data_IF_579067713856
#
_entry.id   IF_579067713856
#
_cell.length_a   1.000
_cell.length_b   1.000
_cell.length_c   1.000
_cell.angle_alpha   90.00
_cell.angle_beta   90.00
_cell.angle_gamma   90.00
#
_symmetry.space_group_name_H-M   'P 1'
#
loop_
_entity.id
_entity.type
_entity.pdbx_description
1 polymer ?
#
# COMPACT_ATOMS: atom_id res chain seq x y z
N UNK A 1 -3.35 5.03 4.75
CA UNK A 1 -2.00 4.63 4.35
C UNK A 1 -1.88 5.50 2.63
N UNK A 2 -0.97 5.88 2.69
CA UNK A 2 -0.58 6.05 0.78
C UNK A 2 0.37 4.75 0.40
N UNK A 3 0.19 4.40 -0.49
CA UNK A 3 1.27 3.33 -0.82
C UNK A 3 2.24 3.92 -2.46
N UNK A 4 3.43 3.63 -2.34
CA UNK A 4 4.30 4.31 -3.34
C UNK A 4 5.38 2.88 -4.13
N UNK A 5 5.49 2.79 -5.01
CA UNK A 5 6.65 1.99 -5.81
C UNK A 5 7.75 2.80 -5.73
N UNK A 6 8.80 1.50 -5.28
CA UNK A 6 9.86 2.39 -4.50
C UNK A 6 10.76 2.44 -6.08
N UNK A 7 10.23 2.27 -7.29
CA UNK A 7 10.94 2.29 -8.39
C UNK A 7 10.38 3.91 -9.23
N UNK A 8 8.99 4.35 -8.66
CA UNK A 8 8.47 5.49 -9.15
C UNK A 8 9.01 7.00 -8.05
N UNK A 9 10.01 6.73 -7.09
CA UNK A 9 10.79 7.50 -6.21
C UNK A 9 12.42 7.03 -7.00
N UNK A 10 13.07 6.15 -7.48
CA UNK A 10 14.11 6.03 -8.15
C UNK A 10 14.85 5.08 -6.83
N UNK A 11 14.27 4.51 -6.04
CA UNK A 11 14.60 3.28 -5.22
C UNK A 11 14.54 2.07 -5.36
N UNK A 12 15.49 1.36 -4.97
CA UNK A 12 15.58 -0.18 -5.16
C UNK A 12 14.57 -0.66 -4.54
N UNK A 13 13.80 -0.38 -3.47
CA UNK A 13 12.71 -0.78 -2.22
C UNK A 13 13.53 -1.44 -1.21
N UNK A 14 15.12 -1.66 -1.20
CA UNK A 14 15.53 -2.15 -0.33
C UNK A 14 16.05 -1.63 1.16
N UNK A 15 16.76 -0.09 0.71
CA UNK A 15 17.50 0.56 1.46
C UNK A 15 16.42 0.74 3.00
N UNK A 16 17.52 0.81 4.03
CA UNK A 16 17.71 0.92 5.24
C UNK A 16 16.68 1.91 6.04
N UNK A 17 16.29 2.17 6.85
CA UNK A 17 15.82 3.10 7.26
C UNK A 17 16.83 4.22 7.30
N UNK A 18 18.11 4.31 7.82
CA UNK A 18 18.42 5.18 7.78
C UNK A 18 19.52 5.79 6.29
N UNK A 19 19.22 4.79 5.42
CA UNK A 19 19.48 5.53 4.04
C UNK A 19 18.39 6.65 3.62
N UNK A 20 16.58 5.88 3.72
CA UNK A 20 15.62 6.27 4.11
C UNK A 20 15.45 7.75 4.36
N UNK A 21 15.91 8.09 5.83
CA UNK A 21 15.94 9.10 6.63
C UNK A 21 17.06 10.13 6.22
N UNK A 22 18.15 9.59 5.74
CA UNK A 22 19.11 10.56 5.39
C UNK A 22 18.51 11.12 3.77
N UNK A 23 18.08 10.52 2.76
CA UNK A 23 17.17 10.84 1.95
C UNK A 23 16.57 12.35 1.70
N UNK A 24 16.53 13.29 1.86
CA UNK A 24 15.53 14.15 1.94
C UNK A 24 14.60 14.87 0.81
N UNK A 25 15.39 14.76 -0.29
CA UNK A 25 14.20 14.24 -1.36
C UNK A 25 13.24 13.53 -1.42
N UNK A 26 13.64 12.52 -1.43
CA UNK A 26 12.45 11.34 -1.39
C UNK A 26 11.19 11.25 0.03
N UNK A 27 11.88 12.10 0.90
CA UNK A 27 11.03 12.25 2.34
C UNK A 27 10.34 13.88 1.79
N UNK A 28 10.42 14.61 1.45
CA UNK A 28 10.00 15.96 0.50
C UNK A 28 8.80 15.36 -0.62
N UNK A 29 9.13 14.50 -1.06
CA UNK A 29 8.25 13.68 -2.26
C UNK A 29 7.05 12.85 -1.37
N UNK A 30 7.28 12.06 -0.29
CA UNK A 30 6.67 11.45 0.69
C UNK A 30 5.42 12.52 0.89
N UNK A 31 5.94 13.19 1.47
CA UNK A 31 5.31 14.53 2.39
C UNK A 31 4.33 14.98 1.18
N UNK A 32 4.70 15.58 0.11
CA UNK A 32 3.95 15.90 -0.66
C UNK A 32 2.36 15.26 -1.46
N UNK A 33 3.24 13.77 -1.80
CA UNK A 33 2.40 12.95 -1.88
C UNK A 33 1.21 12.66 -0.97
N UNK A 34 1.98 12.49 0.52
CA UNK A 34 0.65 12.32 1.82
C UNK A 34 0.01 13.39 2.24
N UNK A 35 0.33 14.62 1.95
CA UNK A 35 -0.65 15.93 2.26
C UNK A 35 -1.60 15.90 0.80
N UNK A 36 -0.95 15.23 -0.22
CA UNK A 36 -2.46 15.15 -1.65
C UNK A 36 -3.41 14.50 -1.25
N UNK A 37 -2.48 13.01 -1.04
CA UNK A 37 -3.94 12.25 -0.09
C UNK A 37 -4.79 12.09 0.68
N UNK A 38 -4.21 12.90 1.79
CA UNK A 38 -5.14 13.11 3.01
C UNK A 38 -6.45 14.48 2.41
N UNK A 39 -6.30 14.54 1.07
CA UNK A 39 -7.08 15.98 0.52
C UNK A 39 -8.00 15.20 0.12
N UNK A 40 -7.60 14.52 -1.17
CA UNK A 40 -8.51 13.16 -1.84
C UNK A 40 -8.87 12.15 -0.88
N UNK A 41 -8.75 11.90 -0.20
CA UNK A 41 -9.08 10.93 1.01
C UNK A 41 -10.39 11.74 1.94
N UNK A 42 -10.70 12.62 1.60
CA UNK A 42 -11.16 13.56 2.65
C UNK A 42 -11.26 14.23 3.54
N UNK A 43 -10.03 13.70 3.98
CA UNK A 43 -9.45 14.14 5.30
C UNK A 43 -8.92 15.82 5.88
N UNK A 44 -9.06 16.38 4.77
CA UNK A 44 -8.66 17.83 4.77
C UNK A 44 -7.48 18.15 4.71
N UNK A 45 -6.90 19.05 5.73
CA UNK A 45 -5.35 19.35 5.91
C UNK A 45 -5.06 18.34 6.93
N UNK A 46 -3.91 17.89 6.30
CA UNK A 46 -3.16 16.72 7.23
C UNK A 46 -1.99 17.22 8.00
N UNK A 47 -1.46 18.62 7.65
CA UNK A 47 -0.13 18.79 7.70
C UNK A 47 0.39 18.68 9.09
N UNK A 48 -0.61 18.54 10.23
CA UNK A 48 -0.05 18.27 11.69
C UNK A 48 -0.61 16.98 12.07
N UNK A 49 -1.05 16.21 11.35
CA UNK A 49 -1.49 14.97 11.13
C UNK A 49 -0.19 14.20 10.82
N UNK A 50 -0.34 12.86 11.59
CA UNK A 50 0.23 11.85 11.80
C UNK A 50 -0.09 10.56 10.31
N UNK A 51 -1.54 10.84 9.77
CA UNK A 51 -2.42 10.00 8.85
C UNK A 51 -2.32 11.10 7.63
N UNK A 52 -2.49 10.61 6.58
CA UNK A 52 -2.32 8.80 6.15
C UNK A 52 -0.91 8.68 6.17
N UNK A 53 -0.41 7.04 6.87
CA UNK A 53 1.04 6.95 6.58
C UNK A 53 1.30 6.75 5.10
N UNK A 54 2.39 7.41 5.04
CA UNK A 54 3.25 6.95 3.82
C UNK A 54 3.85 5.38 3.83
N UNK A 55 4.00 4.64 2.56
CA UNK A 55 4.53 3.31 2.48
C UNK A 55 5.35 3.08 1.31
N UNK A 56 6.76 2.89 1.22
CA UNK A 56 7.24 2.49 -0.20
C UNK A 56 7.30 1.06 0.03
N UNK A 57 6.54 0.55 -1.27
CA UNK A 57 6.59 -0.73 -1.63
C UNK A 57 7.44 -1.12 -2.94
N UNK A 58 7.96 -2.46 -2.82
CA UNK A 58 8.42 -3.19 -4.01
C UNK A 58 7.99 -4.43 -3.88
N UNK A 59 8.31 -5.19 -4.97
CA UNK A 59 8.02 -6.90 -5.35
C UNK A 59 9.50 -7.47 -4.06
N UNK A 60 8.45 -8.59 -3.65
CA UNK A 60 9.46 -9.21 -2.73
C UNK A 60 10.45 -10.06 -3.24
N UNK A 61 11.04 -10.78 -2.32
CA UNK A 61 12.29 -11.87 -2.51
C UNK A 61 11.75 -13.67 -3.47
N UNK A 62 10.38 -13.31 -2.81
CA UNK A 62 9.56 -14.55 -3.25
C UNK A 62 8.27 -14.77 -3.60
N UNK A 63 7.85 -15.42 -4.77
CA UNK A 63 6.28 -15.06 -4.52
C UNK A 63 4.83 -15.11 -3.16
N UNK A 64 4.43 -14.25 -3.38
CA UNK A 64 3.62 -13.93 -2.37
C UNK A 64 4.48 -12.85 -1.47
N UNK A 65 5.43 -12.69 -1.90
CA UNK A 65 6.07 -11.44 -0.73
C UNK A 65 5.97 -10.17 -1.36
N UNK A 66 5.79 -9.23 -0.50
CA UNK A 66 6.35 -7.68 -0.75
C UNK A 66 7.28 -7.01 0.59
N UNK A 67 8.07 -6.31 -0.48
CA UNK A 67 8.90 -5.51 0.79
C UNK A 67 8.35 -4.01 0.76
N UNK A 68 7.94 -3.86 2.35
CA UNK A 68 7.29 -2.86 2.72
C UNK A 68 8.68 -1.60 3.37
N UNK A 69 8.23 -0.21 3.20
CA UNK A 69 9.12 0.74 3.86
C UNK A 69 7.97 1.78 4.48
N UNK A 70 7.88 1.45 5.94
CA UNK A 70 6.52 2.33 6.60
C UNK A 70 7.18 3.48 7.35
N UNK A 71 6.20 4.66 7.02
CA UNK A 71 7.11 6.22 7.48
C UNK A 71 5.90 6.76 8.64
N UNK A 72 6.46 7.21 9.80
CA UNK A 72 5.87 7.59 10.95
C UNK A 72 5.98 9.40 10.62
N UNK A 73 4.89 10.44 9.93
CA UNK A 73 5.38 9.99 8.21
C UNK A 73 6.97 10.62 8.07
N UNK A 74 7.45 11.37 8.81
CA UNK A 74 8.81 11.73 8.29
C UNK A 74 10.27 10.97 8.52
N UNK A 75 9.78 9.78 9.06
CA UNK A 75 10.86 8.86 9.24
C UNK A 75 10.54 7.34 9.23
N UNK A 76 11.52 6.63 8.45
CA UNK A 76 11.21 5.62 8.00
C UNK A 76 10.84 4.26 9.82
N UNK A 77 10.36 3.50 9.91
CA UNK A 77 10.43 3.21 10.74
C UNK A 77 10.73 1.55 11.10
N UNK A 78 11.46 1.41 11.93
CA UNK A 78 13.09 0.35 12.08
C UNK A 78 12.51 -0.95 11.83
N UNK A 79 10.67 -1.36 11.82
CA UNK A 79 10.57 -2.59 11.71
C UNK A 79 9.16 -2.09 10.88
N UNK A 80 7.78 -2.51 11.83
CA UNK A 80 6.49 -2.57 10.57
C UNK A 80 5.54 -2.15 11.75
N UNK A 81 4.29 -1.59 11.35
CA UNK A 81 3.43 -1.41 12.56
C UNK A 81 2.14 -2.68 11.59
N UNK A 82 1.79 -3.32 12.56
CA UNK A 82 1.07 -4.40 12.30
C UNK A 82 -0.06 -4.69 11.61
N UNK A 83 -0.64 -2.94 11.72
CA UNK A 83 -1.93 -2.52 11.47
C UNK A 83 -1.32 -1.96 10.27
N UNK A 84 -0.24 -1.79 9.46
CA UNK A 84 0.77 -1.36 8.32
C UNK A 84 0.52 -2.43 7.62
N UNK A 85 1.03 -3.55 8.42
CA UNK A 85 1.48 -4.80 7.12
C UNK A 85 0.16 -5.54 7.14
N UNK A 86 -0.90 -5.21 7.70
CA UNK A 86 -2.31 -5.81 7.38
C UNK A 86 -2.84 -5.24 6.05
N UNK A 87 -3.02 -3.53 6.23
CA UNK A 87 -2.88 -3.06 4.67
C UNK A 87 -2.30 -3.27 3.42
N UNK A 88 -0.94 -3.27 3.82
CA UNK A 88 0.24 -3.77 2.96
C UNK A 88 -0.01 -5.28 2.35
N UNK A 89 -0.44 -5.87 3.02
CA UNK A 89 -0.80 -7.46 2.45
C UNK A 89 -2.01 -7.48 1.86
N UNK A 90 -3.17 -6.52 2.15
CA UNK A 90 -4.72 -6.67 1.44
C UNK A 90 -4.22 -5.70 0.29
N UNK A 91 -3.52 -4.98 0.18
CA UNK A 91 -2.74 -4.27 -1.14
C UNK A 91 -2.86 -4.95 -1.77
N UNK A 92 -1.42 -6.03 -1.63
CA UNK A 92 -0.73 -6.76 -2.45
C UNK A 92 -1.48 -8.28 -3.03
N UNK A 93 -2.82 -8.31 -2.56
CA UNK A 93 -3.33 -9.29 -3.57
C UNK A 93 -5.00 -8.19 -3.97
N UNK A 94 -5.45 -7.19 -3.70
CA UNK A 94 -6.20 -6.91 -4.26
C UNK A 94 -5.37 -6.12 -5.86
N UNK A 95 -6.26 -6.39 -6.88
CA UNK A 95 -6.16 -5.83 -8.21
C UNK A 95 -5.58 -4.32 -8.39
N UNK A 96 -5.38 -3.97 -9.39
CA UNK A 96 -5.07 -2.32 -9.85
C UNK A 96 -4.06 -1.64 -8.70
N UNK A 97 -3.73 -2.01 -7.71
CA UNK A 97 -3.33 -1.18 -6.58
C UNK A 97 -1.14 -1.42 -7.20
N UNK A 98 -0.91 -0.03 -6.43
CA UNK A 98 0.73 -0.51 -6.63
C UNK A 98 1.84 -1.73 -6.08
N UNK A 99 0.96 -2.15 -5.06
CA UNK A 99 1.86 -2.76 -4.49
C UNK A 99 1.33 -4.66 -4.95
N UNK A 100 0.76 -4.69 -6.28
CA UNK A 100 0.30 -5.80 -6.73
C UNK A 100 0.79 -5.71 -8.10
N UNK A 101 1.55 -6.95 -8.51
CA UNK A 101 2.55 -7.06 -9.57
C UNK A 101 1.04 -7.05 -10.71
N UNK A 102 1.65 -6.88 -11.56
CA UNK A 102 1.02 -7.21 -13.11
C UNK A 102 0.90 -8.58 -13.32
N UNK A 103 0.35 -9.38 -13.74
CA UNK A 103 0.11 -10.72 -13.57
C UNK A 103 -0.52 -11.55 -12.66
N UNK A 104 -0.84 -10.92 -11.68
CA UNK A 104 -1.13 -11.82 -10.17
C UNK A 104 -2.85 -11.50 -10.62
N UNK A 105 -3.25 -12.76 -10.73
CA UNK A 105 -4.70 -12.56 -11.04
C UNK A 105 -5.89 -13.18 -9.76
N UNK A 106 -6.61 -12.16 -8.89
CA UNK A 106 -7.07 -12.28 -7.99
C UNK A 106 -7.75 -13.81 -7.69
N UNK A 107 -7.30 -14.48 -7.04
CA UNK A 107 -7.28 -15.43 -6.28
C UNK A 107 -8.28 -15.77 -5.55
N UNK A 108 -9.67 -16.16 -5.28
CA UNK A 108 -10.30 -16.45 -4.40
C UNK A 108 -9.95 -17.21 -3.08
N UNK A 109 -10.17 -16.88 -1.65
CA UNK A 109 -9.70 -18.01 -0.51
C UNK A 109 -8.67 -17.10 0.08
N UNK A 110 -8.38 -17.87 0.97
CA UNK A 110 -7.03 -17.35 2.50
C UNK A 110 -5.56 -17.60 1.70
N UNK A 111 -5.16 -16.36 1.92
CA UNK A 111 -4.02 -15.96 1.03
C UNK A 111 -3.29 -15.90 2.12
N UNK A 112 -1.98 -16.33 2.10
CA UNK A 112 -0.56 -15.99 2.93
C UNK A 112 0.48 -15.00 2.06
N UNK A 113 0.57 -13.86 2.57
CA UNK A 113 1.52 -12.88 2.01
C UNK A 113 2.79 -12.61 3.28
N UNK A 114 3.42 -12.89 3.10
CA UNK A 114 4.82 -12.47 3.11
C UNK A 114 5.23 -10.85 3.58
N UNK A 115 5.18 -9.93 4.95
CA UNK A 115 5.72 -8.67 4.25
C UNK A 115 6.92 -8.74 4.96
N UNK A 116 8.08 -7.98 4.08
CA UNK A 116 9.43 -7.97 4.55
C UNK A 116 9.66 -6.61 4.63
N UNK A 117 10.46 -6.61 5.84
CA UNK A 117 10.59 -5.01 6.70
C UNK A 117 12.22 -4.92 7.12
N UNK A 118 12.25 -3.58 7.24
CA UNK A 118 13.87 -3.62 8.13
C UNK A 118 14.31 -4.79 9.32
N UNK A 119 13.49 -4.84 9.82
CA UNK A 119 14.20 -5.76 11.20
C UNK A 119 13.26 -7.71 11.34
N UNK A 120 12.63 -7.49 9.64
CA UNK A 120 12.61 -9.00 9.30
C UNK A 120 11.27 -8.78 8.54
N UNK A 121 10.20 -9.79 9.09
CA UNK A 121 9.10 -10.46 8.10
C UNK A 121 7.74 -10.57 9.11
N UNK A 122 6.66 -10.17 8.76
CA UNK A 122 5.80 -10.37 9.35
C UNK A 122 4.86 -10.80 8.23
N UNK A 123 4.25 -12.50 8.21
CA UNK A 123 3.83 -12.88 7.86
C UNK A 123 1.76 -13.13 8.09
N UNK A 124 0.90 -12.59 7.26
CA UNK A 124 -0.65 -12.35 7.18
C UNK A 124 -1.45 -12.90 6.58
N UNK A 125 -1.72 -13.86 7.29
CA UNK A 125 -2.64 -14.48 6.68
C UNK A 125 -4.17 -14.43 6.69
N UNK A 126 -4.61 -13.98 5.44
CA UNK A 126 -6.19 -13.32 5.44
C UNK A 126 -7.31 -13.54 3.88
N UNK A 127 -8.51 -14.17 4.65
CA UNK A 127 -8.84 -13.16 3.33
C UNK A 127 -9.70 -12.05 2.71
N UNK A 128 -9.14 -11.86 2.06
CA UNK A 128 -9.89 -10.19 1.50
C UNK A 128 -10.39 -9.55 0.28
N UNK A 129 -12.21 -9.82 1.47
CA UNK A 129 -12.85 -9.19 0.10
C UNK A 129 -13.18 -7.46 0.36
N UNK A 130 -13.32 -7.31 -1.09
CA UNK A 130 -13.19 -5.83 -1.65
C UNK A 130 -14.61 -5.32 -1.12
N UNK A 131 -14.97 -4.69 -0.21
CA UNK A 131 -16.11 -4.06 0.23
C UNK A 131 -16.34 -3.03 -0.49
N UNK A 132 -15.28 -2.17 -1.08
CA UNK A 132 -15.06 -0.80 -1.97
C UNK A 132 -13.85 -0.53 -2.20
N UNK A 133 -13.47 -0.49 -2.87
CA UNK A 133 -12.47 0.57 -4.22
C UNK A 133 -12.44 1.90 -4.71
N UNK A 134 -11.85 3.12 -3.92
CA UNK A 134 -11.57 4.08 -4.88
C UNK A 134 -10.37 4.23 -5.35
N UNK A 135 -10.49 4.06 -7.09
CA UNK A 135 -9.05 4.10 -7.61
C UNK A 135 -9.44 6.04 -7.84
N UNK A 136 -8.09 6.51 -7.48
CA UNK A 136 -7.76 7.71 -7.61
C UNK A 136 -7.09 8.31 -8.43
N UNK A 137 -7.43 8.08 -10.15
CA UNK A 137 -7.06 8.88 -11.41
C UNK A 137 -7.01 10.22 -11.95
N UNK A 138 -6.41 10.73 -12.16
CA UNK A 138 -6.36 12.51 -12.42
C UNK A 138 -7.22 12.37 -13.90
N UNK A 139 -8.16 11.41 -13.61
CA UNK A 139 -9.82 11.60 -14.74
C UNK A 139 -11.09 12.34 -14.49
N UNK A 140 -11.24 12.90 -15.26
CA UNK A 140 -12.47 13.52 -14.95
C UNK A 140 -13.83 12.51 -14.85
N UNK A 141 -14.19 12.52 -13.58
CA UNK A 141 -15.55 11.59 -13.33
C UNK A 141 -16.08 11.60 -14.49
N UNK A 142 -16.45 10.96 -15.44
CA UNK A 142 -17.36 10.39 -16.77
C UNK A 142 -18.63 9.91 -16.17
N UNK A 143 -18.76 9.26 -15.02
CA UNK A 143 -20.04 8.28 -14.38
C UNK A 143 -20.05 8.11 -13.21
N UNK A 144 -21.50 7.89 -12.13
CA UNK A 144 -21.42 7.91 -10.86
C UNK A 144 -22.14 6.84 -11.01
N UNK A 145 -22.14 5.24 -10.50
CA UNK A 145 -22.91 4.16 -10.46
C UNK A 145 -22.92 3.25 -9.63
N UNK A 146 -23.49 2.12 -9.59
CA UNK A 146 -23.45 1.09 -8.39
C UNK A 146 -23.10 0.19 -8.96
N UNK A 147 -22.29 -0.74 -8.96
CA UNK A 147 -21.91 -2.06 -9.46
C UNK A 147 -22.87 -3.43 -8.41
N UNK A 148 -23.19 -3.99 -9.20
CA UNK A 148 -23.74 -5.41 -8.67
C UNK A 148 -22.64 -6.13 -8.94
N UNK A 149 -22.50 -6.85 -7.91
CA UNK A 149 -21.46 -8.01 -8.17
C UNK A 149 -22.46 -9.44 -7.76
N UNK A 150 -22.58 -10.60 -8.62
CA UNK A 150 -23.64 -11.71 -8.13
C UNK A 150 -22.60 -12.11 -7.19
N UNK A 151 -23.68 -12.40 -6.53
CA UNK A 151 -22.80 -13.60 -5.09
C UNK A 151 -23.17 -14.67 -6.16
N UNK A 152 -21.82 -15.15 -6.00
CA UNK A 152 -21.33 -16.60 -6.78
C UNK A 152 -22.48 -17.89 -5.82
N UNK A 153 -23.20 -18.34 -6.62
CA UNK A 153 -24.17 -19.28 -5.40
C UNK A 153 -23.22 -20.50 -5.32
N UNK A 154 -23.76 -20.65 -3.62
CA UNK A 154 -23.31 -21.89 -3.03
C UNK A 154 -22.86 -22.91 -3.63
N UNK A 155 -21.91 -23.40 -4.17
CA UNK A 155 -21.16 -24.60 -4.76
C UNK A 155 -22.13 -25.71 -4.01
N UNK A 156 -22.88 -26.25 -4.65
CA UNK A 156 -23.88 -27.81 -4.27
C UNK A 156 -23.10 -29.04 -4.06
#
# INVERSE_FOLDING_TARGET
MVLVRAADLGLRGDETPAELDANTAVLARLEALRLEAGQRMGMGDVTHSVLPKPVIVSPGTSPGSVVSRYFTPHQCHRSHAVTGAIGVAAASVLPGTVATDEGHAPAAGLRRVEVQHPAGRIQVDGQFKLVQAALVRTARKILEGTLFVPESAPAH
#
